data_IF_533755381316
#
_entry.id   IF_533755381316
#
_cell.length_a   1.000
_cell.length_b   1.000
_cell.length_c   1.000
_cell.angle_alpha   90.00
_cell.angle_beta   90.00
_cell.angle_gamma   90.00
#
_symmetry.space_group_name_H-M   'P 1'
#
loop_
_entity.id
_entity.type
_entity.pdbx_description
1 polymer ?
#
# COMPACT_ATOMS: atom_id res chain seq x y z
N UNK A 1 0.72 -24.39 -1.81
CA UNK A 1 0.10 -23.75 -1.08
C UNK A 1 -0.73 -22.35 -1.58
N UNK A 2 -1.59 -22.23 -3.00
CA UNK A 2 -2.01 -20.64 -3.00
C UNK A 2 -2.06 -19.79 -1.78
N UNK A 3 -1.45 -18.34 -1.45
CA UNK A 3 -1.90 -17.54 -0.61
C UNK A 3 -2.90 -16.81 -0.78
N UNK A 4 -3.84 -17.57 -0.54
CA UNK A 4 -5.25 -16.63 -0.35
C UNK A 4 -5.11 -14.99 0.24
N UNK A 5 -5.33 -14.05 -0.41
CA UNK A 5 -5.31 -13.00 0.36
C UNK A 5 -6.44 -12.17 0.54
N UNK A 6 -7.17 -11.76 1.49
CA UNK A 6 -8.50 -11.34 2.04
C UNK A 6 -8.75 -9.88 0.89
N UNK A 7 -7.75 -9.38 0.92
CA UNK A 7 -7.70 -7.97 -0.17
C UNK A 7 -7.03 -7.75 -1.43
N UNK A 8 -7.31 -8.03 -2.61
CA UNK A 8 -5.99 -7.33 -3.46
C UNK A 8 -6.59 -6.21 -4.89
N UNK A 9 -6.43 -5.06 -5.16
CA UNK A 9 -6.71 -4.74 -5.95
C UNK A 9 -5.77 -2.81 -6.30
N UNK A 10 -6.00 -1.88 -7.01
CA UNK A 10 -5.06 -0.78 -6.86
C UNK A 10 -6.03 -0.08 -6.38
N UNK A 11 -4.70 0.73 -5.41
CA UNK A 11 -4.69 1.45 -4.52
C UNK A 11 -5.55 2.93 -4.84
N UNK A 12 -6.40 3.50 -4.82
CA UNK A 12 -7.28 4.86 -5.15
C UNK A 12 -7.24 5.40 -3.32
N UNK A 13 -7.32 7.20 -3.71
CA UNK A 13 -7.93 7.63 -2.25
C UNK A 13 -9.84 7.67 -2.22
N UNK A 14 -10.03 7.23 -1.10
CA UNK A 14 -11.66 7.33 -1.06
C UNK A 14 -11.93 9.11 -0.22
N UNK A 15 -13.21 8.89 0.29
CA UNK A 15 -13.45 10.41 0.21
C UNK A 15 -12.96 10.71 1.85
N UNK A 16 -12.05 9.92 2.75
CA UNK A 16 -11.16 10.64 3.62
C UNK A 16 -9.99 10.68 3.53
N UNK A 17 -9.47 10.90 2.12
CA UNK A 17 -8.41 10.99 1.47
C UNK A 17 -7.11 10.03 2.04
N UNK A 18 -7.94 8.80 2.36
CA UNK A 18 -6.65 7.70 2.79
C UNK A 18 -6.91 6.54 1.58
N UNK A 19 -5.48 6.15 1.27
CA UNK A 19 -5.74 4.91 0.64
C UNK A 19 -7.03 3.81 0.73
N UNK A 20 -6.84 3.30 -0.55
CA UNK A 20 -8.39 2.36 -0.11
C UNK A 20 -8.00 1.44 -1.61
N UNK A 21 -8.42 -0.44 -1.15
CA UNK A 21 -8.45 -1.09 -2.65
C UNK A 21 -10.16 -0.65 -3.19
N UNK A 22 -9.94 -1.62 -3.96
CA UNK A 22 -11.35 -1.31 -5.45
C UNK A 22 -12.25 -1.52 -4.24
N UNK A 23 -12.40 -2.61 -3.76
CA UNK A 23 -13.52 -3.25 -2.70
C UNK A 23 -14.11 -2.20 -1.29
N UNK A 24 -12.85 -0.89 -1.66
CA UNK A 24 -13.16 -0.06 -0.15
C UNK A 24 -12.53 -0.36 0.86
N UNK A 25 -12.08 -1.76 1.25
CA UNK A 25 -10.80 -1.67 2.38
C UNK A 25 -9.68 -0.65 2.40
N UNK A 26 -9.71 0.32 3.62
CA UNK A 26 -8.63 1.20 3.21
C UNK A 26 -7.55 0.91 4.39
N UNK A 27 -6.68 1.72 4.37
CA UNK A 27 -5.40 1.95 5.19
C UNK A 27 -5.18 2.79 6.31
N UNK A 28 -4.92 2.74 7.17
CA UNK A 28 -4.36 3.39 8.49
C UNK A 28 -2.92 2.74 9.14
N UNK A 29 -2.73 4.23 9.33
CA UNK A 29 -0.64 4.08 10.23
C UNK A 29 -0.71 2.75 10.78
N UNK A 30 0.63 1.79 10.34
CA UNK A 30 0.80 0.86 10.75
C UNK A 30 0.11 -0.50 10.13
N UNK A 31 -0.53 0.03 9.36
CA UNK A 31 -1.41 -1.76 9.15
C UNK A 31 -0.13 -2.58 7.86
N UNK A 32 -0.22 -3.40 8.02
CA UNK A 32 0.39 -3.98 6.92
C UNK A 32 0.33 -3.83 5.47
N UNK A 33 0.93 -3.82 4.26
CA UNK A 33 0.80 -4.06 2.38
C UNK A 33 1.65 -4.63 2.04
N UNK A 34 1.08 -5.10 1.01
CA UNK A 34 1.80 -5.81 0.37
C UNK A 34 1.82 -5.24 -1.11
N UNK A 35 2.55 -4.55 -2.06
CA UNK A 35 2.75 -3.69 -3.12
C UNK A 35 3.24 -4.18 -4.23
N UNK A 36 3.00 -4.21 -5.65
CA UNK A 36 3.45 -4.61 -6.65
C UNK A 36 4.41 -3.45 -7.59
N UNK A 37 5.83 -4.50 -7.35
CA UNK A 37 6.58 -3.68 -7.87
C UNK A 37 7.05 -4.17 -9.68
N UNK A 38 6.60 -3.19 -10.46
CA UNK A 38 6.64 -3.72 -11.69
C UNK A 38 7.98 -3.60 -12.29
N UNK A 39 9.12 -3.70 -11.88
CA UNK A 39 10.32 -3.28 -12.58
C UNK A 39 10.60 -4.54 -12.75
N UNK A 40 10.87 -4.74 -10.78
CA UNK A 40 11.28 -6.75 -10.63
C UNK A 40 10.20 -7.69 -10.67
N UNK A 41 8.84 -7.27 -11.00
CA UNK A 41 8.03 -8.10 -11.02
C UNK A 41 7.69 -9.06 -9.90
N UNK A 42 7.93 -8.17 -8.69
CA UNK A 42 8.21 -8.99 -7.30
C UNK A 42 6.48 -8.26 -6.48
N UNK A 43 6.20 -9.12 -5.36
CA UNK A 43 5.66 -7.96 -4.29
C UNK A 43 6.49 -7.74 -3.10
N UNK A 44 6.52 -6.45 -3.06
CA UNK A 44 7.35 -6.03 -1.51
C UNK A 44 6.25 -5.63 -0.38
N UNK A 45 7.02 -6.56 0.89
CA UNK A 45 5.77 -6.06 1.77
C UNK A 45 6.71 -5.24 2.26
N UNK A 46 5.51 -4.16 3.31
CA UNK A 46 5.58 -3.41 4.22
C UNK A 46 4.79 -2.86 5.18
N UNK A 47 4.41 -1.51 5.45
CA UNK A 47 3.67 -0.96 6.31
C UNK A 47 2.75 0.22 5.42
N UNK A 48 1.58 0.75 5.60
CA UNK A 48 1.46 2.15 5.21
C UNK A 48 1.75 3.19 6.30
N UNK A 49 1.86 3.91 6.54
CA UNK A 49 2.55 5.29 7.65
C UNK A 49 1.94 6.49 6.76
N UNK A 50 1.63 7.48 7.37
CA UNK A 50 1.19 8.90 7.02
C UNK A 50 2.66 9.81 7.35
N UNK A 51 2.37 10.59 6.47
CA UNK A 51 3.70 11.63 6.30
C UNK A 51 3.10 12.62 6.41
N UNK A 52 3.41 13.41 7.85
CA UNK A 52 2.65 14.66 8.42
C UNK A 52 3.45 15.89 7.28
N UNK A 53 4.73 15.56 6.30
CA UNK A 53 5.00 16.74 5.30
C UNK A 53 4.81 16.67 4.02
N UNK A 54 3.81 15.42 3.86
CA UNK A 54 2.84 15.29 2.34
C UNK A 54 1.62 15.51 2.74
N UNK A 55 0.84 15.53 3.65
CA UNK A 55 -0.26 15.54 3.96
C UNK A 55 -0.95 14.09 3.35
N UNK A 56 -0.32 13.10 3.06
CA UNK A 56 -0.74 11.85 2.58
C UNK A 56 -0.06 10.51 3.54
N UNK A 57 -0.51 8.91 2.67
CA UNK A 57 0.32 8.47 3.49
C UNK A 57 1.12 7.61 2.15
N UNK A 58 2.17 7.21 2.43
CA UNK A 58 2.81 6.56 1.62
C UNK A 58 3.45 4.40 2.73
N UNK A 59 3.84 4.05 1.86
CA UNK A 59 4.76 2.76 1.65
C UNK A 59 5.29 2.76 2.55
N UNK A 60 6.23 2.34 3.47
CA UNK A 60 7.34 1.78 4.17
C UNK A 60 7.92 0.23 4.36
N UNK A 61 8.76 0.20 4.20
CA UNK A 61 9.88 -0.98 4.61
C UNK A 61 11.45 -0.54 4.77
N UNK A 62 11.07 -0.10 6.37
CA UNK A 62 12.35 -0.01 7.39
C UNK A 62 13.81 -0.91 7.15
N UNK A 63 13.21 -2.09 6.93
CA UNK A 63 14.07 -3.15 6.89
C UNK A 63 15.10 -3.55 5.32
N UNK A 64 14.21 -2.85 4.38
CA UNK A 64 15.00 -2.88 2.72
C UNK A 64 15.11 -1.65 2.43
N UNK A 65 14.83 -0.39 3.30
CA UNK A 65 15.25 0.78 3.22
C UNK A 65 14.49 1.71 2.34
N UNK A 66 12.95 0.74 2.02
CA UNK A 66 12.23 1.41 0.78
C UNK A 66 11.18 2.17 1.33
N UNK A 67 11.01 3.07 0.48
CA UNK A 67 10.01 4.38 0.61
C UNK A 67 9.40 4.58 -0.48
N UNK A 68 7.78 4.33 -0.79
CA UNK A 68 7.47 4.88 -1.87
C UNK A 68 6.18 5.23 -1.62
N UNK A 69 6.21 7.10 -2.52
CA UNK A 69 5.19 8.18 -2.08
C UNK A 69 4.60 8.26 -3.40
N UNK A 70 2.90 8.37 -3.09
CA UNK A 70 2.51 8.74 -4.42
C UNK A 70 1.91 7.18 -4.80
N UNK A 71 0.84 6.54 -4.05
CA UNK A 71 0.71 5.02 -4.23
C UNK A 71 -0.46 4.85 -5.39
N UNK A 72 -0.66 5.91 -5.79
CA UNK A 72 -2.10 5.95 -6.30
C UNK A 72 -2.03 5.33 -7.67
N UNK A 73 -2.87 4.27 -7.77
CA UNK A 73 -2.78 3.31 -9.13
C UNK A 73 -2.06 1.88 -8.57
N UNK A 74 -1.17 2.18 -7.82
CA UNK A 74 -0.40 0.56 -7.73
C UNK A 74 -1.80 -0.07 -7.12
N UNK A 75 -0.99 -1.51 -7.71
CA UNK A 75 -1.58 -2.63 -7.45
C UNK A 75 -1.26 -3.15 -5.99
N UNK A 76 -1.78 -3.72 -5.15
CA UNK A 76 -1.80 -4.12 -3.54
C UNK A 76 -2.78 -5.20 -3.11
N UNK A 77 -2.18 -5.86 -2.30
CA UNK A 77 -3.05 -7.17 -1.74
C UNK A 77 -2.84 -7.02 -0.46
N UNK A 78 -3.58 -7.79 0.77
CA UNK A 78 -3.10 -8.00 1.91
C UNK A 78 -3.79 -9.43 2.38
#
# INVERSE_FOLDING_TARGET
MNKKYDHEGKLKHNSQGRYALEDNYYFTSGEPIEIFDTDDNTWLQGIIEYSHKYQDYYFCNDEDGIYIYDLLGWKARI
#
